data_IF_391715934331
#
_entry.id   IF_391715934331
#
_cell.length_a   1.000
_cell.length_b   1.000
_cell.length_c   1.000
_cell.angle_alpha   90.00
_cell.angle_beta   90.00
_cell.angle_gamma   90.00
#
_symmetry.space_group_name_H-M   'P 1'
#
loop_
_entity.id
_entity.type
_entity.pdbx_description
1 polymer ?
#
# COMPACT_ATOMS: atom_id res chain seq x y z
N UNK A 1 -19.17 9.55 19.47
CA UNK A 1 -19.02 9.89 18.30
C UNK A 1 -17.77 8.86 17.79
N UNK A 2 -17.97 7.39 16.75
CA UNK A 2 -16.80 6.86 16.34
C UNK A 2 -16.65 7.61 15.09
N UNK A 3 -15.16 8.14 15.64
CA UNK A 3 -14.64 8.99 14.81
C UNK A 3 -14.24 7.76 13.45
N UNK A 4 -14.14 8.45 11.83
CA UNK A 4 -14.00 7.73 10.89
C UNK A 4 -12.93 7.50 10.83
N UNK A 5 -12.59 5.67 10.33
CA UNK A 5 -11.86 4.26 10.43
C UNK A 5 -11.44 4.32 8.81
N UNK A 6 -9.88 4.42 8.24
CA UNK A 6 -9.21 4.46 7.11
C UNK A 6 -8.58 2.89 7.40
N UNK A 7 -8.66 2.06 6.56
CA UNK A 7 -7.94 1.23 6.49
C UNK A 7 -7.20 1.49 5.08
N UNK A 8 -5.76 1.11 4.84
CA UNK A 8 -4.94 1.01 4.17
C UNK A 8 -4.04 0.11 3.62
N UNK A 9 -3.80 -0.31 2.13
CA UNK A 9 -2.61 -1.13 1.84
C UNK A 9 -1.71 -0.14 0.83
N UNK A 10 -0.55 -0.35 1.08
CA UNK A 10 0.37 0.48 0.72
C UNK A 10 1.57 -0.90 -0.22
N UNK A 11 1.03 -0.97 -1.57
CA UNK A 11 1.58 -1.36 -2.38
C UNK A 11 2.52 -1.55 -3.56
N UNK A 12 3.34 -1.75 -3.97
CA UNK A 12 4.66 -1.37 -4.74
C UNK A 12 3.92 -0.76 -5.84
N UNK A 13 2.58 -1.45 -6.35
CA UNK A 13 2.17 -0.92 -7.76
C UNK A 13 0.99 0.01 -7.58
N UNK A 14 -0.11 -0.20 -6.67
CA UNK A 14 -0.93 0.08 -6.35
C UNK A 14 -1.10 0.72 -4.63
N UNK A 15 -1.81 1.96 -4.46
CA UNK A 15 -2.34 2.29 -2.95
C UNK A 15 -3.83 2.37 -3.16
N UNK A 16 -4.19 1.49 -1.82
CA UNK A 16 -5.39 1.29 -1.35
C UNK A 16 -6.32 2.01 -0.29
N UNK A 17 -7.20 2.50 -0.37
CA UNK A 17 -7.90 3.13 1.23
C UNK A 17 -9.09 3.28 0.71
N UNK A 18 -9.73 2.72 2.15
CA UNK A 18 -11.01 2.51 2.65
C UNK A 18 -11.75 3.51 3.53
N UNK A 19 -11.95 3.99 3.83
CA UNK A 19 -13.10 4.83 4.56
C UNK A 19 -14.37 4.01 5.36
N UNK A 20 -14.66 3.65 7.10
CA UNK A 20 -15.33 2.85 7.82
C UNK A 20 -17.12 4.27 7.10
N UNK A 21 -17.00 4.99 6.65
CA UNK A 21 -18.02 5.58 6.83
C UNK A 21 -18.61 6.07 5.25
N UNK A 22 -18.16 5.45 4.63
CA UNK A 22 -18.04 5.81 2.81
C UNK A 22 -17.66 4.03 2.10
N UNK A 23 -18.76 3.99 1.17
CA UNK A 23 -18.70 2.90 0.65
C UNK A 23 -17.86 3.02 -0.86
N UNK A 24 -17.01 3.77 -0.60
CA UNK A 24 -16.00 4.21 -1.15
C UNK A 24 -14.35 3.46 -1.70
N UNK A 25 -13.75 2.95 -2.25
CA UNK A 25 -12.49 2.33 -2.15
C UNK A 25 -11.72 3.36 -3.19
N UNK A 26 -10.57 3.40 -2.94
CA UNK A 26 -9.73 4.25 -3.76
C UNK A 26 -8.31 3.15 -3.99
N UNK A 27 -8.30 3.15 -4.98
CA UNK A 27 -7.43 2.64 -5.47
C UNK A 27 -6.47 2.64 -7.27
N UNK A 28 -5.74 3.19 -6.82
CA UNK A 28 -4.55 3.98 -8.02
C UNK A 28 -3.10 3.58 -7.54
N UNK A 29 -2.60 3.46 -8.77
CA UNK A 29 -1.09 3.72 -8.98
C UNK A 29 -0.08 4.43 -7.90
N UNK A 30 0.42 3.42 -7.02
CA UNK A 30 1.42 4.32 -6.28
C UNK A 30 2.69 4.83 -6.66
N UNK A 31 2.34 5.99 -7.57
CA UNK A 31 3.12 6.78 -8.42
C UNK A 31 3.19 8.25 -8.00
N UNK A 32 4.16 9.18 -8.08
CA UNK A 32 4.26 10.23 -7.84
C UNK A 32 5.15 11.07 -9.04
N UNK A 33 4.65 12.20 -9.63
CA UNK A 33 5.58 12.84 -10.43
C UNK A 33 5.72 14.39 -10.13
N UNK A 34 7.20 14.38 -9.86
CA UNK A 34 7.61 15.53 -9.03
C UNK A 34 8.30 16.39 -10.22
N UNK A 35 8.56 17.56 -10.51
CA UNK A 35 9.27 18.51 -11.44
C UNK A 35 9.69 19.12 -10.80
N UNK A 36 11.03 19.33 -11.29
CA UNK A 36 12.33 20.86 -10.20
C UNK A 36 12.47 19.88 -8.85
N UNK A 37 12.52 18.73 -9.16
CA UNK A 37 13.57 17.90 -7.53
C UNK A 37 11.80 18.52 -6.62
N UNK A 38 10.77 19.45 -6.41
CA UNK A 38 10.47 19.88 -5.41
C UNK A 38 8.94 19.76 -5.47
N UNK A 39 8.26 20.60 -6.56
CA UNK A 39 7.24 20.62 -7.02
C UNK A 39 6.18 19.35 -7.53
N UNK A 40 5.46 18.97 -6.81
CA UNK A 40 4.23 18.21 -7.14
C UNK A 40 3.53 18.52 -8.29
N UNK A 41 3.65 17.41 -9.49
CA UNK A 41 3.32 17.74 -10.79
C UNK A 41 1.84 16.86 -11.13
N UNK A 42 1.91 15.81 -10.81
CA UNK A 42 0.70 15.10 -10.52
C UNK A 42 1.06 13.52 -9.50
N UNK A 43 0.22 13.12 -9.37
CA UNK A 43 0.00 11.49 -8.36
C UNK A 43 -0.62 10.36 -8.66
N UNK A 44 -0.77 9.07 -8.57
CA UNK A 44 -1.99 8.38 -8.33
C UNK A 44 -1.55 7.92 -10.10
N UNK A 45 -2.89 8.18 -10.35
CA UNK A 45 -3.20 7.42 -11.98
C UNK A 45 -2.70 8.06 -13.52
N UNK A 46 -2.77 9.63 -12.84
CA UNK A 46 -2.20 10.62 -13.86
C UNK A 46 -0.90 10.75 -13.64
N UNK A 47 0.01 10.47 -12.56
CA UNK A 47 1.11 10.64 -13.10
C UNK A 47 1.80 9.35 -13.38
N UNK A 48 0.75 7.77 -13.69
CA UNK A 48 1.24 6.98 -14.22
C UNK A 48 0.84 6.98 -15.69
N UNK A 49 0.70 7.91 -16.07
CA UNK A 49 0.32 8.42 -17.62
C UNK A 49 1.19 8.78 -18.24
N UNK A 50 1.92 9.60 -16.94
CA UNK A 50 3.39 9.97 -17.39
C UNK A 50 4.52 9.08 -17.78
N UNK A 51 4.41 8.00 -16.65
CA UNK A 51 5.60 6.93 -16.68
C UNK A 51 6.31 6.76 -17.93
N UNK A 52 7.60 6.40 -17.78
CA UNK A 52 8.24 6.27 -19.08
C UNK A 52 8.29 7.38 -20.12
N UNK A 53 7.49 8.51 -20.15
CA UNK A 53 7.48 9.27 -21.16
C UNK A 53 7.30 11.16 -20.70
N UNK A 54 8.11 11.40 -19.67
CA UNK A 54 8.06 12.46 -18.74
C UNK A 54 9.54 13.25 -19.60
N UNK A 55 9.81 14.50 -19.28
CA UNK A 55 10.84 15.22 -19.89
C UNK A 55 11.87 14.95 -18.39
N UNK A 56 13.08 15.31 -18.74
CA UNK A 56 14.05 15.02 -18.19
C UNK A 56 14.29 15.79 -16.94
N UNK A 57 13.42 17.04 -16.57
CA UNK A 57 13.47 17.82 -15.53
C UNK A 57 12.14 16.95 -14.77
N UNK A 58 11.12 16.05 -14.74
CA UNK A 58 10.49 15.62 -14.03
C UNK A 58 10.47 14.10 -14.11
N UNK A 59 10.23 14.00 -12.42
CA UNK A 59 10.85 12.25 -11.77
C UNK A 59 9.66 12.00 -11.57
N UNK A 60 9.13 10.84 -12.50
CA UNK A 60 8.15 9.77 -11.90
C UNK A 60 8.48 8.54 -11.44
N UNK A 61 8.27 8.36 -10.36
CA UNK A 61 8.50 7.24 -9.29
C UNK A 61 7.90 6.27 -8.13
N UNK A 62 7.99 5.05 -8.00
CA UNK A 62 6.86 4.32 -7.58
C UNK A 62 8.11 4.52 -6.32
N UNK A 63 7.26 4.82 -5.10
CA UNK A 63 8.08 4.94 -3.65
C UNK A 63 8.25 3.61 -2.55
N UNK A 64 7.37 2.63 -2.97
CA UNK A 64 7.23 1.20 -2.88
C UNK A 64 8.04 0.40 -3.48
N UNK A 65 8.80 -0.29 -3.02
CA UNK A 65 10.04 -0.90 -4.05
C UNK A 65 10.00 -2.52 -2.89
N UNK A 66 9.37 -3.94 -3.89
CA UNK A 66 9.85 -4.97 -3.04
C UNK A 66 8.92 -4.81 -2.06
N UNK A 67 7.40 -4.51 -2.07
CA UNK A 67 6.61 -4.70 -1.07
C UNK A 67 7.40 -3.54 0.68
N UNK A 68 8.20 -3.07 0.08
CA UNK A 68 9.01 -2.27 1.46
C UNK A 68 9.09 -0.76 0.76
N UNK A 69 8.77 0.54 1.90
CA UNK A 69 8.96 2.15 1.41
C UNK A 69 10.71 2.23 1.27
N UNK A 70 11.00 2.59 -0.56
CA UNK A 70 12.10 2.94 -0.60
C UNK A 70 12.32 4.78 -0.27
N UNK A 71 11.15 5.63 -0.88
CA UNK A 71 11.19 6.85 -0.53
C UNK A 71 10.25 7.22 0.35
N UNK A 72 10.40 7.57 1.86
CA UNK A 72 9.55 8.10 2.83
C UNK A 72 8.54 9.34 2.51
N UNK A 73 9.04 10.66 2.50
CA UNK A 73 9.30 11.40 1.83
C UNK A 73 8.07 11.43 0.77
N UNK A 74 8.61 11.19 -0.59
CA UNK A 74 7.33 11.11 -1.61
C UNK A 74 5.97 10.16 -0.97
N UNK A 75 6.21 9.40 -0.18
CA UNK A 75 5.36 7.97 0.13
C UNK A 75 4.46 8.85 1.48
N UNK A 76 4.56 10.00 2.09
CA UNK A 76 4.00 10.61 3.23
C UNK A 76 3.18 11.96 2.34
N UNK A 77 3.57 12.33 1.03
CA UNK A 77 3.66 13.20 0.16
C UNK A 77 1.89 12.46 -0.86
N UNK A 78 2.28 10.80 -1.31
CA UNK A 78 0.96 10.36 -1.58
C UNK A 78 0.25 10.08 -0.92
N UNK A 79 0.07 9.49 0.45
CA UNK A 79 -0.94 9.40 1.76
C UNK A 79 -1.41 10.52 1.96
N UNK A 80 -1.10 11.39 2.20
CA UNK A 80 -1.43 12.97 2.04
C UNK A 80 -2.26 13.15 1.38
N UNK A 81 -2.14 13.26 -0.31
CA UNK A 81 -3.10 13.48 -1.41
C UNK A 81 -3.90 12.01 -1.72
N UNK A 82 -3.71 10.84 -1.93
CA UNK A 82 -4.63 10.16 -1.22
C UNK A 82 -6.12 10.45 -0.10
N UNK A 83 -5.48 10.40 0.85
CA UNK A 83 -6.32 11.10 1.73
C UNK A 83 -6.83 11.94 1.47
N UNK A 84 -7.09 13.22 0.75
CA UNK A 84 -7.19 14.32 0.58
C UNK A 84 -8.71 14.18 -0.53
N UNK A 85 -8.03 13.24 -1.50
CA UNK A 85 -8.75 12.45 -2.23
C UNK A 85 -9.93 11.84 -2.45
N UNK A 86 -9.80 10.90 -1.32
CA UNK A 86 -11.03 9.84 -0.52
C UNK A 86 -12.28 10.97 -0.21
N UNK A 87 -11.65 12.01 1.26
CA UNK A 87 -12.22 12.85 1.21
C UNK A 87 -12.86 13.95 0.50
N UNK A 88 -12.78 13.91 -0.40
CA UNK A 88 -13.01 14.85 -1.72
C UNK A 88 -12.87 16.63 -1.04
N UNK A 89 -11.69 16.71 -0.46
CA UNK A 89 -10.93 18.09 0.12
C UNK A 89 -11.44 18.38 1.41
N UNK A 90 -12.21 17.66 2.10
CA UNK A 90 -12.82 17.77 3.30
C UNK A 90 -11.73 17.89 4.38
N UNK A 91 -11.53 18.62 4.88
CA UNK A 91 -10.65 18.64 6.41
C UNK A 91 -11.36 17.84 7.30
N UNK A 92 -10.51 16.31 7.14
CA UNK A 92 -10.24 15.44 8.52
C UNK A 92 -9.55 15.28 9.46
N UNK A 93 -10.15 15.15 10.90
CA UNK A 93 -8.71 14.90 11.97
C UNK A 93 -9.36 13.90 12.37
N UNK A 94 -8.16 13.44 13.76
CA UNK A 94 -8.88 12.63 14.35
C UNK A 94 -9.21 10.86 13.98
N UNK A 95 -8.80 10.95 12.93
CA UNK A 95 -9.31 9.39 12.57
C UNK A 95 -8.06 8.51 12.86
N UNK A 96 -9.33 7.21 13.12
CA UNK A 96 -8.07 5.80 13.44
C UNK A 96 -7.86 5.11 11.97
N UNK A 97 -6.59 4.69 12.00
CA UNK A 97 -5.86 4.47 10.63
C UNK A 97 -5.42 2.49 10.98
N UNK A 98 -5.37 2.12 10.24
CA UNK A 98 -5.11 0.74 10.02
C UNK A 98 -4.62 0.15 8.76
N UNK A 99 -3.07 -0.21 9.20
CA UNK A 99 -2.60 -0.51 8.21
C UNK A 99 -1.99 -1.75 7.61
N UNK A 100 -2.32 -2.29 6.59
CA UNK A 100 -1.49 -3.73 6.33
C UNK A 100 -0.28 -3.92 6.14
N UNK A 101 0.49 -4.20 6.62
CA UNK A 101 1.69 -4.50 6.69
C UNK A 101 2.54 -5.97 6.42
N UNK A 102 3.93 -6.01 4.83
CA UNK A 102 4.29 -7.38 4.62
C UNK A 102 4.82 -8.18 6.26
N UNK A 103 4.70 -9.33 6.04
CA UNK A 103 5.31 -10.26 7.24
C UNK A 103 6.92 -10.73 7.70
N UNK A 104 7.03 -10.93 6.04
CA UNK A 104 8.27 -11.28 6.30
C UNK A 104 9.36 -9.80 5.44
N UNK A 105 9.50 -9.03 6.18
CA UNK A 105 10.06 -7.75 6.33
C UNK A 105 10.71 -7.63 7.70
N UNK A 106 11.54 -6.45 7.32
CA UNK A 106 12.75 -6.75 8.69
C UNK A 106 12.08 -5.40 10.02
N UNK A 107 12.16 -5.59 11.08
CA UNK A 107 11.26 -4.47 12.13
C UNK A 107 11.26 -3.24 11.63
N UNK A 108 12.91 -2.50 11.00
CA UNK A 108 13.02 -1.37 10.69
C UNK A 108 11.72 -1.45 9.47
N UNK A 109 12.23 -1.84 8.44
CA UNK A 109 10.80 -1.58 7.29
C UNK A 109 9.35 -2.26 7.82
N UNK A 110 8.85 -2.98 8.56
CA UNK A 110 7.80 -2.53 9.58
C UNK A 110 6.98 -0.91 9.96
N UNK A 111 8.40 -0.94 11.04
CA UNK A 111 8.15 0.60 11.19
C UNK A 111 8.04 1.87 10.69
N UNK A 112 8.80 1.66 9.67
CA UNK A 112 8.30 2.60 8.31
C UNK A 112 6.91 2.88 8.12
N UNK A 113 6.30 1.46 7.79
CA UNK A 113 4.71 1.83 7.55
C UNK A 113 4.05 2.46 8.70
N UNK A 114 4.62 2.27 10.20
CA UNK A 114 3.78 2.62 11.03
C UNK A 114 3.77 4.20 11.07
N UNK A 115 5.13 4.54 11.12
CA UNK A 115 6.20 6.17 11.23
C UNK A 115 5.59 7.01 10.20
N UNK A 116 5.25 6.07 8.61
CA UNK A 116 4.88 7.01 7.87
C UNK A 116 3.60 7.23 7.72
N UNK A 117 2.48 6.84 8.58
CA UNK A 117 1.15 7.42 9.27
C UNK A 117 1.36 8.54 10.29
N UNK A 118 1.76 8.29 11.05
CA UNK A 118 2.33 8.85 12.85
C UNK A 118 2.98 9.66 12.30
N UNK A 119 3.82 10.06 11.21
CA UNK A 119 4.54 11.43 10.83
C UNK A 119 4.44 12.18 9.97
N UNK A 120 3.03 11.80 9.37
CA UNK A 120 1.99 12.42 8.14
C UNK A 120 1.29 13.53 8.22
N UNK A 121 1.27 14.18 7.51
CA UNK A 121 0.02 15.17 7.58
C UNK A 121 -1.56 14.57 7.54
N UNK A 122 -1.84 13.49 7.86
CA UNK A 122 -3.19 13.25 7.89
C UNK A 122 -3.75 13.78 9.46
N UNK A 123 -2.86 13.51 10.26
CA UNK A 123 -2.69 14.08 11.80
C UNK A 123 -3.87 12.63 12.45
N UNK A 124 -3.29 11.71 12.25
CA UNK A 124 -4.06 10.32 13.10
C UNK A 124 -4.20 10.41 14.34
N UNK A 125 -5.20 10.02 14.90
CA UNK A 125 -5.63 9.91 16.16
C UNK A 125 -5.23 8.69 16.50
N UNK A 126 -5.15 7.43 15.90
CA UNK A 126 -4.69 5.91 16.28
C UNK A 126 -4.15 5.53 15.11
N UNK A 127 -2.98 5.13 14.88
CA UNK A 127 -2.54 3.80 13.94
C UNK A 127 -2.32 3.04 14.55
N UNK A 128 -2.87 1.85 13.87
CA UNK A 128 -3.43 0.32 14.10
C UNK A 128 -2.19 -0.42 12.98
N UNK A 129 -0.95 -1.19 13.02
CA UNK A 129 -0.77 -2.30 12.10
C UNK A 129 -1.37 -3.63 12.68
N UNK A 130 -1.98 -4.07 10.61
CA UNK A 130 -2.16 -5.55 10.51
C UNK A 130 -1.51 -6.27 10.02
N UNK A 131 -1.03 -7.01 10.06
CA UNK A 131 -0.46 -8.53 9.36
C UNK A 131 -1.18 -8.47 8.07
N UNK A 132 -0.46 -8.07 6.95
CA UNK A 132 -1.08 -8.17 5.39
C UNK A 132 -1.48 -9.54 5.26
N UNK A 133 -1.20 -10.83 5.77
CA UNK A 133 -2.08 -12.14 5.38
C UNK A 133 -3.41 -11.99 5.89
N UNK A 134 -3.68 -11.81 7.19
CA UNK A 134 -4.80 -11.42 7.95
C UNK A 134 -5.97 -10.42 7.55
N UNK A 135 -5.36 -9.22 6.75
CA UNK A 135 -6.16 -8.53 6.21
C UNK A 135 -6.67 -8.73 4.73
N UNK A 136 -6.00 -9.98 4.62
CA UNK A 136 -6.14 -10.62 3.07
C UNK A 136 -7.30 -11.50 3.24
N UNK A 137 -7.11 -12.17 4.48
CA UNK A 137 -8.18 -13.61 4.47
C UNK A 137 -9.25 -12.71 5.45
N UNK A 138 -9.43 -12.00 5.68
CA UNK A 138 -10.83 -11.19 6.38
C UNK A 138 -11.40 -10.70 5.07
N UNK A 139 -10.64 -9.86 4.28
CA UNK A 139 -11.12 -9.11 3.23
C UNK A 139 -11.72 -10.19 2.10
N UNK A 140 -11.17 -11.54 2.13
CA UNK A 140 -11.11 -12.65 1.02
C UNK A 140 -12.83 -13.53 1.67
N UNK A 141 -13.34 -12.72 3.16
CA UNK A 141 -14.55 -13.12 3.89
C UNK A 141 -14.54 -14.47 4.41
N UNK A 142 -12.66 -15.02 5.01
CA UNK A 142 -12.66 -16.29 5.60
C UNK A 142 -12.53 -15.99 6.87
N UNK A 143 -13.11 -16.84 7.63
CA UNK A 143 -12.93 -16.59 9.41
C UNK A 143 -11.66 -17.14 9.98
N UNK A 144 -10.70 -16.47 10.26
CA UNK A 144 -9.25 -16.54 10.69
C UNK A 144 -9.20 -16.95 12.13
N UNK A 145 -10.44 -17.15 12.82
CA UNK A 145 -10.63 -17.46 14.09
C UNK A 145 -10.29 -18.86 14.57
N UNK A 146 -10.92 -19.39 13.51
CA UNK A 146 -10.56 -21.01 12.97
C UNK A 146 -9.67 -21.41 13.37
N UNK A 147 -9.36 -22.98 14.16
CA UNK A 147 -8.01 -23.40 14.09
C UNK A 147 -7.79 -24.48 12.70
N UNK A 148 -8.74 -24.19 11.98
CA UNK A 148 -8.08 -24.68 10.80
C UNK A 148 -7.13 -24.02 9.68
N UNK A 149 -6.35 -24.63 9.25
CA UNK A 149 -5.43 -24.26 8.58
C UNK A 149 -5.79 -23.15 7.28
N UNK A 150 -5.65 -21.74 6.98
CA UNK A 150 -5.58 -20.98 5.67
C UNK A 150 -4.67 -20.54 5.28
N UNK A 151 -4.37 -20.91 3.83
CA UNK A 151 -3.13 -20.38 3.62
C UNK A 151 -3.63 -19.63 2.30
N UNK A 152 -2.87 -18.46 2.48
CA UNK A 152 -3.36 -17.15 1.35
C UNK A 152 -2.26 -17.16 0.52
N UNK A 153 -1.99 -16.70 -0.73
CA UNK A 153 -0.93 -16.67 -1.43
C UNK A 153 -1.50 -15.35 -1.87
N UNK A 154 -0.42 -14.21 -1.68
CA UNK A 154 -0.55 -12.99 -2.41
C UNK A 154 0.47 -12.40 -3.17
N UNK A 155 -0.25 -12.34 -4.58
CA UNK A 155 1.32 -12.43 -5.76
C UNK A 155 0.93 -10.54 -5.94
N UNK A 156 1.43 -9.87 -5.84
CA UNK A 156 1.77 -8.61 -6.07
C UNK A 156 2.31 -7.65 -7.20
N UNK A 157 2.72 -6.57 -7.28
CA UNK A 157 3.48 -6.48 -8.56
C UNK A 157 4.94 -7.03 -8.79
N UNK A 158 5.75 -6.98 -7.68
CA UNK A 158 6.85 -7.34 -7.37
C UNK A 158 7.61 -8.88 -6.58
N UNK A 159 6.75 -9.06 -5.55
CA UNK A 159 6.63 -9.51 -4.71
C UNK A 159 5.25 -10.63 -4.29
N UNK A 160 5.87 -11.75 -4.06
CA UNK A 160 4.35 -13.04 -3.71
C UNK A 160 4.95 -13.11 -2.37
N UNK A 161 3.73 -13.11 -1.66
CA UNK A 161 3.68 -13.25 -0.18
C UNK A 161 2.69 -14.28 0.04
N UNK A 162 3.34 -15.81 0.62
CA UNK A 162 3.13 -16.93 0.97
C UNK A 162 3.07 -17.34 2.67
N UNK A 163 1.84 -17.38 3.08
CA UNK A 163 1.10 -17.38 4.12
C UNK A 163 0.29 -18.48 4.84
N UNK A 164 0.25 -18.79 5.99
CA UNK A 164 -0.49 -20.39 6.82
C UNK A 164 -0.96 -19.47 7.84
N UNK A 165 -1.93 -19.12 8.06
CA UNK A 165 -2.75 -18.77 9.29
C UNK A 165 -3.63 -19.73 10.27
N UNK A 166 -3.77 -19.83 11.68
CA UNK A 166 -3.95 -20.53 11.83
C UNK A 166 -4.84 -19.60 13.28
N UNK A 167 -5.85 -19.40 14.28
CA UNK A 167 -6.12 -19.37 15.68
C UNK A 167 -6.32 -17.95 15.79
N UNK A 168 -6.25 -17.39 14.66
CA UNK A 168 -6.13 -15.28 14.29
C UNK A 168 -4.60 -14.67 13.83
N UNK A 169 -3.68 -15.83 14.13
CA UNK A 169 -2.30 -15.39 13.89
C UNK A 169 -1.56 -16.04 12.69
N UNK A 170 -0.31 -15.92 12.32
CA UNK A 170 0.46 -16.38 11.21
C UNK A 170 1.02 -17.68 11.94
N UNK A 171 1.22 -19.02 11.22
CA UNK A 171 1.80 -19.52 11.68
C UNK A 171 3.49 -19.77 11.07
N UNK A 172 3.11 -19.52 9.88
CA UNK A 172 4.58 -19.32 8.60
C UNK A 172 4.16 -18.26 7.82
N UNK A 173 5.24 -17.31 7.14
CA UNK A 173 5.31 -16.80 5.92
C UNK A 173 6.32 -16.62 5.27
N UNK A 174 6.49 -16.74 3.89
CA UNK A 174 7.32 -16.27 3.33
C UNK A 174 7.43 -15.70 1.81
N UNK A 175 8.25 -14.34 1.57
CA UNK A 175 7.79 -13.57 0.27
C UNK A 175 9.02 -14.07 -0.77
N UNK A 176 8.85 -14.00 -1.94
CA UNK A 176 9.72 -14.26 -3.11
C UNK A 176 9.40 -12.61 -3.78
N UNK A 177 10.93 -12.46 -4.20
CA UNK A 177 10.86 -11.19 -4.98
C UNK A 177 10.51 -11.83 -6.55
N UNK A 178 9.47 -12.26 -6.96
CA UNK A 178 8.40 -12.41 -7.87
C UNK A 178 7.16 -12.31 -8.35
N UNK A 179 6.69 -11.22 -8.84
CA UNK A 179 5.23 -10.84 -8.82
C UNK A 179 4.92 -10.45 -9.87
N UNK A 180 3.48 -10.05 -10.40
CA UNK A 180 3.11 -9.60 -11.75
C UNK A 180 4.53 -9.17 -12.63
N UNK A 181 4.91 -8.21 -12.28
CA UNK A 181 5.69 -7.36 -13.17
C UNK A 181 7.31 -8.29 -14.04
N UNK A 182 7.38 -9.32 -13.57
CA UNK A 182 8.52 -10.62 -13.30
C UNK A 182 7.88 -11.16 -14.65
N UNK A 183 6.44 -11.36 -14.31
CA UNK A 183 5.95 -12.35 -15.18
C UNK A 183 5.49 -11.98 -16.60
N UNK A 184 5.13 -10.87 -16.41
CA UNK A 184 4.87 -9.84 -17.85
C UNK A 184 6.00 -10.32 -18.53
N UNK A 185 7.56 -9.45 -17.44
CA UNK A 185 8.65 -9.52 -18.77
C UNK A 185 9.19 -10.74 -19.49
N UNK A 186 8.64 -12.06 -19.02
CA UNK A 186 8.87 -13.25 -19.25
C UNK A 186 7.67 -13.37 -19.96
N UNK A 187 6.81 -13.24 -20.81
CA UNK A 187 5.81 -13.07 -21.58
C UNK A 187 6.16 -12.64 -22.73
N UNK A 188 6.90 -10.78 -22.03
CA UNK A 188 7.40 -10.01 -23.59
C UNK A 188 8.92 -10.55 -23.92
N UNK A 189 9.49 -11.51 -23.50
CA UNK A 189 10.71 -11.62 -23.73
C UNK A 189 10.44 -13.21 -24.42
N UNK A 190 9.04 -13.78 -24.59
CA UNK A 190 9.30 -15.21 -25.42
C UNK A 190 8.63 -14.50 -26.40
N UNK A 191 7.71 -13.25 -26.61
CA UNK A 191 7.22 -12.66 -28.00
C UNK A 191 7.82 -11.92 -28.99
N UNK A 192 9.19 -12.01 -28.48
CA UNK A 192 10.32 -11.36 -29.00
C UNK A 192 11.08 -11.99 -29.87
#
# INVERSE_FOLDING_TARGET
DMGNAYGIDIGTSNFKMCCSDKDKILNEKNIIAIANKTELLAFGDEAYEMYEKAPEHIEVSFPVKFGVIADIENMQTLLFNFFNKINEGKKITGSDFYIAVPTDVTEVEKRAFYELVVDSKVKAKNVYVVDKPVADAIGAGLDVTKSKGIMIVNIGAETTEISVLSLGGIVISKAVKIGGNKLDDCIISNVR
#
